data_IF_482589832067
#
_entry.id   IF_482589832067
#
_cell.length_a   1.000
_cell.length_b   1.000
_cell.length_c   1.000
_cell.angle_alpha   90.00
_cell.angle_beta   90.00
_cell.angle_gamma   90.00
#
_symmetry.space_group_name_H-M   'P 1'
#
loop_
_entity.id
_entity.type
_entity.pdbx_description
1 polymer ?
#
# COMPACT_ATOMS: atom_id res chain seq x y z
N UNK A 1 -5.91 -10.64 13.43
CA UNK A 1 -4.32 -11.01 12.41
C UNK A 1 -3.43 -10.30 11.98
N UNK A 2 -2.16 -10.69 12.37
CA UNK A 2 -0.97 -9.52 12.40
C UNK A 2 -1.14 -8.95 10.86
N UNK A 3 -0.44 -7.87 10.99
CA UNK A 3 -0.42 -6.45 9.84
C UNK A 3 1.16 -6.43 9.53
N UNK A 4 1.30 -6.50 8.45
CA UNK A 4 3.02 -6.36 8.58
C UNK A 4 2.66 -4.88 7.52
N UNK A 5 3.70 -4.36 7.87
CA UNK A 5 4.06 -3.01 7.41
C UNK A 5 5.48 -2.86 6.38
N UNK A 6 5.13 -2.74 5.34
CA UNK A 6 6.09 -2.62 3.84
C UNK A 6 5.81 -1.76 3.44
N UNK A 7 7.60 -1.06 3.61
CA UNK A 7 7.72 0.08 3.06
C UNK A 7 8.78 -0.35 2.02
N UNK A 8 8.11 0.49 0.66
CA UNK A 8 8.48 0.52 -0.84
C UNK A 8 9.03 2.16 -1.15
N UNK A 9 10.65 1.98 -1.94
CA UNK A 9 11.19 2.88 -2.48
C UNK A 9 11.17 3.19 -3.94
N UNK A 10 10.52 3.99 -5.03
CA UNK A 10 10.58 3.78 -6.31
C UNK A 10 11.73 3.55 -6.65
N UNK A 11 12.26 2.92 -7.23
CA UNK A 11 13.19 2.33 -8.69
C UNK A 11 13.34 3.59 -9.42
N UNK A 12 12.58 3.93 -10.21
CA UNK A 12 12.66 4.83 -11.01
C UNK A 12 12.76 6.22 -11.06
N UNK A 13 13.30 7.25 -11.44
CA UNK A 13 13.27 8.25 -11.39
C UNK A 13 11.88 9.28 -12.25
N UNK A 14 11.61 10.20 -11.44
CA UNK A 14 10.51 10.71 -12.15
C UNK A 14 8.82 10.37 -10.85
N UNK A 15 9.08 9.45 -9.94
CA UNK A 15 7.89 9.18 -9.44
C UNK A 15 7.56 10.29 -8.53
N UNK A 16 6.33 10.33 -8.62
CA UNK A 16 5.63 11.99 -7.59
C UNK A 16 6.08 11.38 -6.33
N UNK A 17 6.60 10.37 -5.91
CA UNK A 17 6.83 9.97 -4.22
C UNK A 17 7.62 9.15 -4.25
N UNK A 18 8.19 9.78 -2.62
CA UNK A 18 9.48 9.28 -2.30
C UNK A 18 10.06 8.05 -2.00
N UNK A 19 8.48 7.56 -1.53
CA UNK A 19 8.46 6.41 -0.46
C UNK A 19 6.55 6.04 -0.30
N UNK A 20 6.06 4.78 -0.43
CA UNK A 20 5.33 4.42 0.17
C UNK A 20 5.15 3.43 1.18
N UNK A 21 4.49 3.43 2.14
CA UNK A 21 4.41 2.60 3.62
C UNK A 21 2.79 1.61 3.26
N UNK A 22 3.17 0.51 2.96
CA UNK A 22 1.48 -0.51 3.08
C UNK A 22 1.13 -1.46 4.10
N UNK A 23 0.05 -1.15 4.87
CA UNK A 23 -0.45 -2.53 5.38
C UNK A 23 -0.52 -3.61 5.09
N UNK A 24 -0.44 -4.98 5.18
CA UNK A 24 -0.58 -6.09 4.60
C UNK A 24 -1.48 -7.04 5.19
N UNK A 25 -2.66 -7.08 5.57
CA UNK A 25 -3.67 -8.34 6.32
C UNK A 25 -2.81 -9.45 5.82
N UNK A 26 -2.02 -9.92 7.35
CA UNK A 26 -0.91 -11.01 7.26
C UNK A 26 -1.67 -12.81 6.67
N UNK A 27 -2.90 -12.72 6.88
CA UNK A 27 -4.11 -13.73 6.88
C UNK A 27 -4.49 -13.87 5.17
N UNK A 28 -5.24 -12.61 4.70
CA UNK A 28 -5.40 -12.58 3.20
C UNK A 28 -4.05 -12.24 2.49
N UNK A 29 -2.70 -11.80 2.68
CA UNK A 29 -2.53 -11.60 2.08
C UNK A 29 -2.91 -9.83 1.04
N UNK A 30 -3.65 -9.56 1.55
CA UNK A 30 -4.39 -8.15 0.92
C UNK A 30 -3.81 -6.56 1.59
N UNK A 31 -3.31 -5.79 0.71
CA UNK A 31 -2.91 -4.10 1.31
C UNK A 31 -4.09 -3.46 1.71
N UNK A 32 -4.28 -3.19 2.87
CA UNK A 32 -5.66 -2.38 3.37
C UNK A 32 -5.88 -1.06 3.31
N UNK A 33 -4.47 -0.61 3.29
CA UNK A 33 -3.89 0.64 3.57
C UNK A 33 -2.87 1.09 2.55
N UNK A 34 -2.54 2.02 2.04
CA UNK A 34 -0.98 2.94 1.53
C UNK A 34 -1.13 4.20 1.56
N UNK A 35 -0.01 4.64 2.64
CA UNK A 35 0.60 5.77 3.06
C UNK A 35 1.89 6.18 1.56
N UNK A 36 1.14 7.17 0.91
CA UNK A 36 2.24 8.10 -0.08
C UNK A 36 2.90 8.96 0.83
N UNK A 37 4.17 9.42 0.46
CA UNK A 37 4.82 10.28 1.20
C UNK A 37 5.54 10.96 -0.29
N UNK A 38 6.05 12.21 -0.12
CA UNK A 38 6.71 13.14 -0.88
C UNK A 38 8.17 12.93 0.01
N UNK A 39 9.10 13.68 -0.94
CA UNK A 39 10.29 14.31 -0.69
C UNK A 39 10.03 14.98 0.97
N UNK A 40 11.23 14.78 1.33
CA UNK A 40 11.42 15.28 3.05
C UNK A 40 10.08 14.39 4.06
N UNK A 41 9.85 13.55 3.53
CA UNK A 41 8.98 12.41 3.94
C UNK A 41 7.64 13.17 4.66
N UNK A 42 7.14 13.72 3.87
CA UNK A 42 5.76 14.54 4.17
C UNK A 42 4.52 13.75 3.76
N UNK A 43 3.95 12.95 4.63
CA UNK A 43 2.43 12.18 3.91
C UNK A 43 1.69 13.18 3.77
N UNK A 44 1.59 12.60 2.44
CA UNK A 44 0.78 13.33 0.77
C UNK A 44 -0.33 12.67 1.10
N UNK A 45 -0.98 11.58 1.09
CA UNK A 45 -1.99 11.04 1.10
C UNK A 45 -2.51 9.77 1.66
N UNK A 46 -3.05 9.31 2.22
CA UNK A 46 -3.47 8.19 2.60
C UNK A 46 -4.33 7.29 1.95
N UNK A 47 -4.56 6.33 1.03
CA UNK A 47 -5.22 5.11 0.47
C UNK A 47 -6.09 4.05 1.02
N UNK A 48 -7.29 3.98 1.64
CA UNK A 48 -7.76 2.29 1.88
C UNK A 48 -8.47 2.08 0.78
N UNK A 49 -7.87 0.29 0.91
CA UNK A 49 -8.04 -0.08 -0.13
C UNK A 49 -9.25 -1.43 0.46
N UNK A 50 -10.09 -1.87 -0.56
CA UNK A 50 -11.23 -2.48 -0.08
C UNK A 50 -11.48 -3.56 -1.36
N UNK A 51 -11.63 -4.89 -0.65
CA UNK A 51 -11.47 -6.33 -1.80
C UNK A 51 -12.37 -7.18 -1.45
N UNK A 52 -12.50 -7.59 -2.84
CA UNK A 52 -13.37 -8.52 -3.20
C UNK A 52 -12.47 -9.91 -3.79
N UNK A 53 -12.75 -11.06 -3.18
CA UNK A 53 -12.66 -12.52 -3.53
C UNK A 53 -13.54 -12.81 -4.86
N UNK A 54 -12.94 -12.71 -5.89
CA UNK A 54 -13.37 -13.44 -7.28
C UNK A 54 -12.61 -14.62 -7.63
N UNK A 55 -13.66 -15.60 -7.72
CA UNK A 55 -12.61 -17.12 -8.03
C UNK A 55 -11.46 -17.18 -7.58
N UNK A 56 -11.21 -16.62 -6.33
CA UNK A 56 -10.47 -17.09 -5.41
C UNK A 56 -9.02 -16.28 -5.42
N UNK A 57 -9.44 -14.73 -6.49
CA UNK A 57 -8.42 -14.08 -6.83
C UNK A 57 -8.91 -12.74 -6.38
N UNK A 58 -7.87 -12.41 -5.14
CA UNK A 58 -8.33 -10.87 -4.18
C UNK A 58 -8.23 -9.55 -5.46
N UNK A 59 -9.37 -8.41 -5.71
CA UNK A 59 -9.70 -7.97 -6.75
C UNK A 59 -10.01 -6.34 -5.75
N UNK A 60 -9.60 -5.24 -6.24
CA UNK A 60 -10.22 -4.52 -5.49
C UNK A 60 -11.67 -4.30 -5.80
N UNK A 61 -12.42 -3.68 -4.90
CA UNK A 61 -13.63 -3.00 -5.55
C UNK A 61 -14.04 -2.14 -6.28
#
# INVERSE_FOLDING_TARGET
TPVFVVESIPVEEGSPYARRVQHVDGARWVVTQVEYYRPEDRLLKTLEARWQEVDGIWAWE
#
